data_IF_651681558269
#
_entry.id   IF_651681558269
#
_cell.length_a   1.000
_cell.length_b   1.000
_cell.length_c   1.000
_cell.angle_alpha   90.00
_cell.angle_beta   90.00
_cell.angle_gamma   90.00
#
_symmetry.space_group_name_H-M   'P 1'
#
loop_
_entity.id
_entity.type
_entity.pdbx_description
1 polymer ?
#
# COMPACT_ATOMS: atom_id res chain seq x y z
N UNK A 1 -12.34 17.85 -58.62
CA UNK A 1 -12.71 16.77 -57.47
C UNK A 1 -12.06 16.42 -56.37
N UNK A 2 -10.83 14.95 -56.84
CA UNK A 2 -9.79 14.95 -56.59
C UNK A 2 -9.30 15.45 -54.88
N UNK A 3 -8.41 16.71 -55.81
CA UNK A 3 -8.03 17.27 -54.60
C UNK A 3 -8.85 17.55 -53.39
N UNK A 4 -10.04 17.90 -53.30
CA UNK A 4 -10.99 18.14 -52.05
C UNK A 4 -11.13 17.46 -51.10
N UNK A 5 -11.20 16.36 -51.68
CA UNK A 5 -11.69 14.90 -51.13
C UNK A 5 -10.52 14.79 -50.49
N UNK A 6 -9.04 14.42 -50.60
CA UNK A 6 -7.43 14.82 -50.19
C UNK A 6 -7.90 15.48 -48.61
N UNK A 7 -8.23 16.72 -48.89
CA UNK A 7 -8.01 17.19 -47.81
C UNK A 7 -8.77 16.82 -46.36
N UNK A 8 -10.24 16.74 -46.64
CA UNK A 8 -11.38 16.07 -45.88
C UNK A 8 -10.78 14.57 -45.48
N UNK A 9 -10.02 13.94 -46.15
CA UNK A 9 -9.12 12.47 -45.71
C UNK A 9 -8.01 12.91 -44.26
N UNK A 10 -7.80 13.75 -44.69
CA UNK A 10 -6.63 14.71 -44.10
C UNK A 10 -7.35 15.06 -42.65
N UNK A 11 -8.41 16.02 -42.73
CA UNK A 11 -9.11 16.48 -41.33
C UNK A 11 -9.22 15.22 -40.80
N UNK A 12 -10.17 14.15 -41.34
CA UNK A 12 -10.44 12.94 -40.56
C UNK A 12 -9.59 12.02 -39.91
N UNK A 13 -8.81 11.87 -40.42
CA UNK A 13 -7.42 11.25 -39.70
C UNK A 13 -7.26 11.98 -38.66
N UNK A 14 -7.02 13.05 -38.88
CA UNK A 14 -6.23 13.90 -37.49
C UNK A 14 -7.51 13.86 -36.73
N UNK A 15 -8.77 14.13 -36.76
CA UNK A 15 -10.25 14.14 -35.37
C UNK A 15 -10.15 12.42 -35.40
N UNK A 16 -9.91 11.39 -36.25
CA UNK A 16 -9.72 9.77 -35.65
C UNK A 16 -8.87 9.32 -34.46
N UNK A 17 -7.57 10.54 -34.88
CA UNK A 17 -5.92 10.24 -34.27
C UNK A 17 -6.41 10.83 -32.73
N UNK A 18 -6.51 12.20 -33.12
CA UNK A 18 -7.27 12.77 -31.43
C UNK A 18 -8.17 12.31 -30.99
N UNK A 19 -9.34 11.62 -31.44
CA UNK A 19 -10.21 11.01 -30.48
C UNK A 19 -9.08 9.44 -29.90
N UNK A 20 -8.56 8.74 -30.61
CA UNK A 20 -8.08 8.03 -30.44
C UNK A 20 -6.91 7.88 -28.81
N UNK A 21 -6.17 9.41 -29.14
CA UNK A 21 -5.35 9.88 -28.31
C UNK A 21 -6.28 9.74 -26.91
N UNK A 22 -7.05 10.65 -26.87
CA UNK A 22 -8.01 11.09 -25.84
C UNK A 22 -9.04 9.91 -24.89
N UNK A 23 -9.47 8.86 -25.91
CA UNK A 23 -9.29 8.07 -25.30
C UNK A 23 -8.09 6.88 -24.48
N UNK A 24 -6.72 7.14 -25.18
CA UNK A 24 -5.93 6.41 -24.36
C UNK A 24 -5.21 7.08 -22.96
N UNK A 25 -5.13 8.32 -23.49
CA UNK A 25 -4.89 9.15 -22.10
C UNK A 25 -6.24 9.02 -21.01
N UNK A 26 -7.33 8.94 -21.14
CA UNK A 26 -8.68 8.67 -20.39
C UNK A 26 -8.09 7.40 -19.65
N UNK A 27 -7.50 6.46 -20.36
CA UNK A 27 -7.38 4.80 -19.57
C UNK A 27 -6.59 5.06 -19.05
N UNK A 28 -5.48 5.53 -19.62
CA UNK A 28 -4.09 5.56 -19.10
C UNK A 28 -4.22 6.53 -17.55
N UNK A 29 -5.10 7.47 -17.48
CA UNK A 29 -5.17 8.02 -16.15
C UNK A 29 -5.77 7.58 -15.23
N UNK A 30 -7.17 6.75 -16.05
CA UNK A 30 -7.66 5.74 -14.60
C UNK A 30 -6.42 4.86 -13.60
N UNK A 31 -5.92 4.61 -14.91
CA UNK A 31 -4.77 3.24 -14.63
C UNK A 31 -3.69 3.95 -13.39
N UNK A 32 -3.09 5.04 -13.69
CA UNK A 32 -2.17 5.92 -12.53
C UNK A 32 -3.02 6.04 -11.63
N UNK A 33 -4.42 6.56 -11.42
CA UNK A 33 -4.38 7.25 -10.57
C UNK A 33 -5.09 5.93 -9.36
N UNK A 34 -5.58 4.58 -9.67
CA UNK A 34 -6.01 3.57 -9.00
C UNK A 34 -4.84 3.02 -8.45
N UNK A 35 -3.68 3.32 -9.15
CA UNK A 35 -2.43 2.72 -8.38
C UNK A 35 -1.84 3.57 -7.44
N UNK A 36 -2.18 4.89 -7.33
CA UNK A 36 -1.65 5.97 -6.51
C UNK A 36 -2.63 5.83 -4.67
N UNK A 37 -3.76 5.62 -5.39
CA UNK A 37 -4.24 5.13 -3.97
C UNK A 37 -4.15 4.26 -2.84
N UNK A 38 -3.29 3.06 -3.55
CA UNK A 38 -2.56 2.23 -2.50
C UNK A 38 -1.16 2.96 -1.49
N UNK A 39 -0.83 4.47 -1.97
CA UNK A 39 -0.02 4.90 -1.30
C UNK A 39 -0.47 5.67 0.30
N UNK A 40 -1.60 6.09 0.17
CA UNK A 40 -2.04 6.79 1.22
C UNK A 40 -2.36 5.07 2.74
N UNK A 41 -2.82 4.54 2.14
CA UNK A 41 -3.00 3.35 2.76
C UNK A 41 -1.80 2.50 2.98
N UNK A 42 -0.85 2.63 2.20
CA UNK A 42 0.25 2.08 3.00
C UNK A 42 0.77 2.57 4.31
N UNK A 43 0.68 4.12 4.70
CA UNK A 43 0.88 4.72 6.03
C UNK A 43 0.25 3.84 7.08
N UNK A 44 -0.94 3.57 6.98
CA UNK A 44 -1.60 3.37 8.24
C UNK A 44 -1.41 1.35 8.27
N UNK A 45 -0.96 1.24 7.78
CA UNK A 45 -0.73 -0.45 7.81
C UNK A 45 0.66 -0.35 8.60
N UNK A 46 1.51 0.01 8.42
CA UNK A 46 2.87 0.45 8.75
C UNK A 46 2.58 0.78 10.53
N UNK A 47 1.86 2.03 10.49
CA UNK A 47 1.60 2.70 11.75
C UNK A 47 0.82 1.69 12.77
N UNK A 48 0.04 1.10 12.15
CA UNK A 48 -0.89 0.15 12.69
C UNK A 48 -0.34 -1.43 13.31
N UNK A 49 0.72 -1.75 12.47
CA UNK A 49 1.79 -2.98 12.92
C UNK A 49 2.87 -2.59 14.11
N UNK A 50 3.11 -1.47 13.49
CA UNK A 50 4.28 -0.57 15.07
C UNK A 50 3.36 -0.36 16.28
N UNK A 51 2.24 0.10 15.76
CA UNK A 51 1.07 0.61 17.12
C UNK A 51 1.14 -0.59 18.24
N UNK A 52 0.86 -1.87 17.38
CA UNK A 52 0.34 -3.08 17.84
C UNK A 52 1.94 -4.10 18.52
N UNK A 53 2.93 -3.55 18.35
CA UNK A 53 4.38 -4.19 18.47
C UNK A 53 4.46 -2.98 19.68
N UNK A 54 4.27 -1.94 19.67
CA UNK A 54 4.79 -1.22 21.10
C UNK A 54 3.88 -1.03 22.02
N UNK A 55 2.16 -1.35 21.98
CA UNK A 55 1.61 -1.77 23.01
C UNK A 55 1.82 -2.93 23.53
N UNK A 56 2.52 -4.20 22.72
CA UNK A 56 2.48 -5.67 23.56
C UNK A 56 3.69 -5.42 24.20
N UNK A 57 5.08 -4.67 24.01
CA UNK A 57 6.36 -4.11 24.41
C UNK A 57 5.84 -3.58 25.47
N UNK A 58 5.21 -2.52 25.52
CA UNK A 58 4.69 -1.62 26.92
C UNK A 58 3.60 -2.79 27.68
N UNK A 59 2.68 -3.01 27.33
CA UNK A 59 2.02 -4.09 28.23
C UNK A 59 3.43 -5.25 29.12
N UNK A 60 4.09 -5.60 28.51
CA UNK A 60 5.00 -6.76 28.74
C UNK A 60 5.74 -5.80 30.07
N UNK A 61 6.36 -4.83 29.57
CA UNK A 61 7.37 -3.95 30.55
C UNK A 61 6.50 -3.51 31.90
N UNK A 62 5.24 -3.45 31.88
CA UNK A 62 4.10 -2.94 32.75
C UNK A 62 4.08 -4.22 33.67
N UNK A 63 4.04 -5.41 33.02
CA UNK A 63 3.63 -6.57 33.61
C UNK A 63 5.51 -6.94 34.60
N UNK A 64 6.28 -7.03 34.10
CA UNK A 64 7.55 -7.09 34.78
C UNK A 64 7.91 -5.87 35.57
N UNK A 65 7.14 -4.80 35.62
CA UNK A 65 7.61 -3.10 36.32
C UNK A 65 6.46 -4.42 37.96
N UNK A 66 5.50 -4.66 37.27
CA UNK A 66 4.40 -5.25 38.78
C UNK A 66 5.12 -6.52 39.02
N UNK A 67 5.84 -7.53 38.27
CA UNK A 67 6.50 -8.54 38.66
C UNK A 67 7.43 -8.89 40.03
N UNK A 68 8.38 -7.40 39.79
CA UNK A 68 9.44 -6.70 40.45
C UNK A 68 9.41 -5.86 41.32
N UNK A 69 8.48 -5.14 41.49
CA UNK A 69 7.93 -4.22 42.83
C UNK A 69 6.63 -4.30 43.77
N UNK A 70 6.29 -5.56 42.86
CA UNK A 70 4.48 -6.08 43.12
C UNK A 70 3.07 -4.72 43.76
N UNK A 71 3.75 -3.48 43.12
CA UNK A 71 3.51 -2.06 42.84
C UNK A 71 2.18 -2.46 41.89
N UNK A 72 0.70 -1.62 42.57
CA UNK A 72 -0.36 -1.92 41.84
C UNK A 72 -0.61 -0.95 40.91
N UNK A 73 0.07 -0.11 40.67
CA UNK A 73 0.23 1.14 39.51
C UNK A 73 0.78 0.59 38.02
N UNK A 74 1.75 -0.58 38.17
CA UNK A 74 2.18 -1.08 37.12
C UNK A 74 1.20 -2.55 36.70
N UNK A 75 0.61 -2.65 37.70
CA UNK A 75 -0.38 -3.69 37.53
C UNK A 75 -1.43 -2.68 36.78
N UNK A 76 -2.08 -1.66 36.80
CA UNK A 76 -3.38 -0.59 36.25
C UNK A 76 -2.52 -0.22 34.94
N UNK A 77 -1.49 -0.43 34.60
CA UNK A 77 -0.66 0.33 33.21
C UNK A 77 -0.65 -0.66 32.53
N UNK A 78 -0.29 -2.05 32.94
CA UNK A 78 -0.46 -3.28 32.13
C UNK A 78 -2.06 -3.64 31.77
N UNK A 79 -3.04 -3.22 32.60
CA UNK A 79 -4.31 -3.77 32.18
C UNK A 79 -5.11 -2.57 30.89
N UNK A 80 -3.98 -1.08 31.14
CA UNK A 80 -4.40 0.10 30.30
C UNK A 80 -4.24 -0.35 28.88
N UNK A 81 -2.86 -0.89 28.56
CA UNK A 81 -1.63 -1.39 27.90
C UNK A 81 -2.63 -2.80 27.19
N UNK A 82 -2.75 -3.38 27.74
CA UNK A 82 -3.93 -4.23 27.19
C UNK A 82 -4.86 -4.07 26.24
N UNK A 83 -6.12 -3.07 26.92
CA UNK A 83 -6.95 -2.60 26.86
C UNK A 83 -6.91 -1.84 24.73
N UNK A 84 -5.74 -1.17 25.44
CA UNK A 84 -5.07 -0.26 23.89
C UNK A 84 -4.70 -1.07 22.87
N UNK A 85 -4.27 -2.55 23.34
CA UNK A 85 -3.68 -3.79 22.56
C UNK A 85 -4.43 -4.10 21.62
N UNK A 86 -5.86 -4.56 22.29
CA UNK A 86 -7.06 -5.29 21.76
C UNK A 86 -7.56 -4.06 20.71
N UNK A 87 -7.61 -2.26 21.35
CA UNK A 87 -8.08 -1.69 20.33
C UNK A 87 -7.21 -1.59 18.89
N UNK A 88 -5.94 -1.84 18.80
CA UNK A 88 -4.89 -1.81 17.54
C UNK A 88 -4.95 -3.19 17.05
N UNK A 89 -5.41 -4.18 17.79
CA UNK A 89 -5.56 -5.94 17.21
C UNK A 89 -7.02 -5.31 16.08
N UNK A 90 -7.90 -4.78 16.71
CA UNK A 90 -9.25 -4.59 16.00
C UNK A 90 -8.29 -3.50 14.50
N UNK A 91 -8.36 -2.75 15.04
CA UNK A 91 -7.69 -1.42 13.87
C UNK A 91 -6.56 -2.59 12.68
N UNK A 92 -5.59 -3.08 13.36
CA UNK A 92 -4.82 -3.89 12.26
C UNK A 92 -5.36 -4.98 11.36
N UNK A 93 -6.49 -5.50 12.30
CA UNK A 93 -6.86 -6.66 11.22
C UNK A 93 -8.26 -6.00 10.27
N UNK A 94 -8.86 -4.52 10.38
CA UNK A 94 -9.88 -3.94 9.76
C UNK A 94 -8.69 -3.02 8.37
N UNK A 95 -7.67 -2.64 8.77
CA UNK A 95 -6.73 -2.26 7.77
C UNK A 95 -6.19 -3.22 6.80
N UNK A 96 -5.62 -4.70 6.89
CA UNK A 96 -4.99 -5.81 6.83
C UNK A 96 -6.50 -6.23 5.48
N UNK A 97 -7.39 -6.13 6.21
CA UNK A 97 -8.59 -6.60 5.03
C UNK A 97 -8.64 -5.94 3.84
N UNK A 98 -8.88 -4.27 4.08
CA UNK A 98 -9.08 -3.96 3.22
C UNK A 98 -7.70 -3.45 2.04
N UNK A 99 -6.31 -3.91 2.33
CA UNK A 99 -5.05 -4.25 1.74
C UNK A 99 -5.14 -5.55 1.26
N UNK A 100 -6.23 -6.11 1.13
CA UNK A 100 -6.14 -7.90 0.49
C UNK A 100 -4.93 -8.72 0.73
N UNK A 101 -4.53 -7.79 2.36
CA UNK A 101 -3.21 -8.90 2.88
C UNK A 101 -3.99 -10.56 2.95
N UNK A 102 -5.01 -10.38 4.24
CA UNK A 102 -5.96 -11.32 4.29
C UNK A 102 -5.46 -12.28 3.28
N UNK A 103 -5.89 -12.07 1.88
CA UNK A 103 -6.74 -13.17 0.68
C UNK A 103 -5.16 -13.33 0.63
N UNK A 104 -3.73 -12.58 0.30
CA UNK A 104 -2.61 -12.48 -0.22
C UNK A 104 -2.03 -13.22 0.56
N UNK A 105 -2.03 -12.77 2.29
CA UNK A 105 -0.53 -13.94 2.75
C UNK A 105 -1.99 -14.51 4.42
N UNK A 106 -2.96 -15.11 4.02
CA UNK A 106 -3.65 -15.71 4.99
C UNK A 106 -2.87 -16.51 6.14
N UNK A 107 -2.04 -17.50 5.84
CA UNK A 107 -1.37 -17.77 6.71
C UNK A 107 -0.37 -16.85 8.02
N UNK A 108 0.22 -15.51 7.09
CA UNK A 108 0.81 -14.78 7.85
C UNK A 108 0.05 -14.29 9.34
N UNK A 109 -1.42 -13.48 8.55
CA UNK A 109 -1.96 -12.71 9.16
C UNK A 109 -2.75 -14.13 10.16
N UNK A 110 -3.51 -15.06 9.90
CA UNK A 110 -3.42 -16.03 11.04
C UNK A 110 -2.50 -15.94 12.04
N UNK A 111 -0.96 -16.38 11.92
CA UNK A 111 0.40 -16.92 12.32
C UNK A 111 0.12 -15.60 13.54
N UNK A 112 0.44 -14.56 12.78
CA UNK A 112 0.44 -13.66 13.69
C UNK A 112 -1.03 -13.48 14.83
N UNK A 113 -2.29 -13.45 14.73
CA UNK A 113 -3.10 -13.42 15.20
C UNK A 113 -2.66 -14.20 16.44
N UNK A 114 -2.43 -15.95 16.48
CA UNK A 114 -2.50 -16.57 17.35
C UNK A 114 -1.03 -16.04 18.19
N UNK A 115 0.02 -15.19 17.58
CA UNK A 115 1.36 -15.42 18.41
C UNK A 115 1.10 -14.03 19.72
N UNK A 116 -0.20 -13.26 19.11
CA UNK A 116 -0.07 -11.83 19.28
C UNK A 116 -1.12 -12.52 21.18
N UNK A 117 -2.32 -13.39 20.70
CA UNK A 117 -2.97 -13.81 21.89
C UNK A 117 -2.55 -14.92 22.28
N UNK A 118 -1.36 -15.71 22.40
CA UNK A 118 -0.36 -16.44 23.24
C UNK A 118 0.56 -15.52 23.75
N UNK A 119 0.98 -14.55 23.07
CA UNK A 119 1.83 -13.69 24.10
C UNK A 119 1.07 -12.75 25.65
N UNK A 120 -0.41 -12.39 25.09
CA UNK A 120 -1.13 -12.23 26.04
C UNK A 120 -1.60 -13.21 27.20
N UNK A 121 -1.93 -14.04 26.62
CA UNK A 121 -2.03 -15.44 27.75
C UNK A 121 -1.19 -15.90 28.14
N UNK A 122 0.25 -15.66 28.00
CA UNK A 122 1.65 -15.59 28.55
C UNK A 122 1.36 -14.68 29.86
N UNK A 123 1.28 -13.53 29.13
CA UNK A 123 1.61 -12.16 30.11
C UNK A 123 0.59 -12.40 31.21
N UNK A 124 -0.83 -12.95 31.15
CA UNK A 124 -1.90 -13.16 32.37
C UNK A 124 -1.39 -14.05 33.15
N UNK A 125 -0.71 -15.18 32.40
CA UNK A 125 -0.61 -16.57 33.47
C UNK A 125 0.59 -16.40 34.39
N UNK A 126 1.30 -15.37 33.85
CA UNK A 126 2.67 -14.40 35.43
C UNK A 126 1.65 -14.14 35.90
N UNK A 127 1.06 -13.02 36.07
CA UNK A 127 0.27 -12.13 36.57
C UNK A 127 -0.71 -13.20 37.63
N UNK A 128 -1.01 -14.42 36.83
CA UNK A 128 -2.30 -14.99 37.96
C UNK A 128 -1.35 -15.92 39.02
N UNK A 129 -0.17 -16.18 38.46
CA UNK A 129 1.26 -17.02 39.33
C UNK A 129 1.52 -15.95 40.68
N UNK A 130 1.61 -14.46 40.00
CA UNK A 130 2.66 -13.80 41.30
C UNK A 130 1.58 -13.56 42.32
N UNK A 131 0.31 -13.32 41.87
CA UNK A 131 -0.66 -13.24 42.91
C UNK A 131 -1.13 -14.06 43.68
N UNK A 132 -0.66 -15.51 43.75
CA UNK A 132 -0.97 -16.46 44.08
C UNK A 132 0.67 -16.67 44.98
N UNK A 133 1.37 -15.34 44.84
CA UNK A 133 2.46 -15.72 45.58
C UNK A 133 2.99 -17.08 45.32
N UNK A 134 3.03 -17.67 43.59
CA UNK A 134 4.12 -18.44 43.42
C UNK A 134 5.29 -18.39 42.93
N UNK A 135 6.28 -17.66 43.46
CA UNK A 135 7.57 -16.84 43.14
C UNK A 135 8.72 -17.89 42.36
N UNK A 136 8.55 -19.13 42.90
CA UNK A 136 8.87 -19.69 41.50
C UNK A 136 8.59 -20.36 40.39
N UNK A 137 7.50 -20.91 40.03
CA UNK A 137 6.34 -20.54 38.58
C UNK A 137 6.82 -19.72 38.10
N UNK A 138 6.60 -18.16 38.86
CA UNK A 138 6.86 -17.18 38.15
C UNK A 138 7.89 -16.55 37.73
N UNK A 139 8.95 -16.76 38.08
CA UNK A 139 10.45 -16.98 37.55
C UNK A 139 10.81 -17.99 36.86
N UNK A 140 10.41 -19.10 36.84
CA UNK A 140 10.45 -20.17 36.09
C UNK A 140 9.61 -19.81 33.96
N UNK A 141 8.67 -19.42 34.12
CA UNK A 141 7.77 -18.85 33.34
C UNK A 141 8.79 -17.77 32.37
N UNK A 142 9.02 -16.05 33.25
CA UNK A 142 9.83 -15.27 32.69
C UNK A 142 11.24 -15.82 32.38
N UNK A 143 11.74 -16.78 32.74
CA UNK A 143 13.16 -16.70 32.57
C UNK A 143 13.27 -18.20 31.54
N UNK A 144 12.01 -18.68 31.19
CA UNK A 144 11.76 -19.52 29.99
C UNK A 144 11.81 -18.81 28.88
N UNK A 145 12.13 -19.61 27.47
CA UNK A 145 12.63 -18.79 26.18
C UNK A 145 11.59 -18.43 25.58
N UNK A 146 10.21 -18.94 26.36
CA UNK A 146 8.89 -19.04 25.17
C UNK A 146 8.31 -17.39 25.03
N UNK A 147 8.37 -16.79 25.65
CA UNK A 147 8.03 -15.27 25.56
C UNK A 147 9.11 -14.93 24.60
N UNK A 148 10.37 -14.93 24.80
CA UNK A 148 11.42 -14.23 23.60
C UNK A 148 10.91 -14.75 22.34
N UNK A 149 10.81 -16.37 22.42
CA UNK A 149 10.63 -16.80 20.77
C UNK A 149 9.74 -16.34 20.16
N UNK A 150 7.91 -16.10 21.02
CA UNK A 150 6.96 -15.56 20.43
C UNK A 150 7.55 -14.45 19.98
N UNK A 151 8.21 -13.25 21.12
CA UNK A 151 8.50 -12.25 20.34
C UNK A 151 9.08 -11.77 18.79
N UNK A 152 10.20 -13.30 18.90
CA UNK A 152 10.79 -13.03 18.04
C UNK A 152 10.10 -13.43 16.44
N UNK A 153 9.75 -14.25 16.96
CA UNK A 153 8.45 -14.71 15.66
C UNK A 153 7.46 -13.62 15.43
N UNK A 154 7.35 -13.03 16.19
CA UNK A 154 6.15 -11.68 15.48
C UNK A 154 6.42 -11.05 14.79
N UNK A 155 7.79 -10.36 15.67
CA UNK A 155 9.10 -9.68 14.80
C UNK A 155 9.08 -10.06 12.91
N UNK A 156 9.27 -11.09 13.12
CA UNK A 156 9.65 -12.18 11.66
C UNK A 156 8.15 -11.73 11.01
N UNK A 157 7.48 -11.82 10.95
CA UNK A 157 5.73 -12.12 10.02
C UNK A 157 5.70 -10.47 10.48
N UNK A 158 5.78 -9.77 10.71
CA UNK A 158 5.66 -8.46 10.42
C UNK A 158 6.64 -7.69 9.51
N UNK A 159 7.87 -7.99 9.72
CA UNK A 159 8.88 -8.26 8.86
C UNK A 159 8.89 -8.57 7.38
N UNK A 160 8.32 -9.77 7.49
CA UNK A 160 7.70 -10.58 6.15
C UNK A 160 6.77 -10.02 5.46
N UNK A 161 5.36 -9.75 6.23
CA UNK A 161 4.52 -9.08 5.80
C UNK A 161 4.98 -7.49 5.04
N UNK A 162 5.92 -6.99 5.25
CA UNK A 162 6.09 -5.46 5.21
C UNK A 162 6.99 -5.44 4.01
N UNK A 163 7.97 -6.89 3.56
CA UNK A 163 8.61 -7.02 3.09
C UNK A 163 8.15 -7.18 1.33
N UNK A 164 7.12 -8.27 1.62
CA UNK A 164 5.82 -8.42 0.82
C UNK A 164 5.18 -7.32 0.09
N UNK A 165 5.11 -7.10 0.67
CA UNK A 165 4.25 -5.23 0.63
C UNK A 165 4.96 -4.35 0.04
N UNK A 166 6.04 -4.20 0.40
CA UNK A 166 7.30 -3.22 -0.16
C UNK A 166 7.60 -3.40 -1.44
N UNK A 167 7.56 -5.05 -1.50
CA UNK A 167 7.86 -5.78 -3.42
C UNK A 167 6.81 -5.02 -4.13
N UNK A 168 5.83 -5.84 -3.82
CA UNK A 168 4.61 -5.09 -4.77
C UNK A 168 4.37 -3.58 -4.80
N UNK A 169 4.95 -2.62 -3.94
CA UNK A 169 4.95 -1.05 -3.90
C UNK A 169 6.05 -0.83 -4.88
N UNK A 170 6.86 -2.06 -4.95
CA UNK A 170 8.11 -1.64 -5.98
C UNK A 170 7.88 -1.83 -7.66
N UNK A 171 6.93 -2.91 -7.59
CA UNK A 171 6.57 -3.16 -8.65
C UNK A 171 6.04 -2.45 -9.35
N UNK A 172 4.47 -1.93 -8.51
CA UNK A 172 4.06 -1.08 -8.72
C UNK A 172 4.52 0.70 -9.20
N UNK A 173 5.22 0.62 -8.91
CA UNK A 173 6.02 2.31 -9.22
C UNK A 173 6.63 2.21 -10.43
N UNK A 174 6.88 1.00 -10.31
CA UNK A 174 8.19 0.66 -11.85
C UNK A 174 6.89 0.81 -12.84
N UNK A 175 5.75 0.26 -12.83
CA UNK A 175 4.69 -0.15 -13.96
C UNK A 175 3.73 1.18 -14.23
N UNK A 176 3.56 1.71 -12.85
CA UNK A 176 3.28 3.34 -12.75
C UNK A 176 4.21 4.42 -13.74
N UNK A 177 5.67 4.11 -13.42
CA UNK A 177 6.38 4.90 -14.19
C UNK A 177 7.02 4.44 -15.79
N UNK A 178 6.86 3.15 -15.85
CA UNK A 178 6.48 3.10 -17.25
C UNK A 178 5.85 3.57 -18.43
N UNK A 179 4.47 3.30 -17.66
CA UNK A 179 2.72 3.89 -18.11
C UNK A 179 3.22 5.45 -18.75
N UNK A 180 3.72 6.23 -17.24
CA UNK A 180 4.37 7.73 -17.73
C UNK A 180 4.98 8.04 -18.78
N UNK A 181 6.10 7.20 -18.77
CA UNK A 181 7.06 7.38 -19.79
C UNK A 181 6.22 6.70 -21.32
N UNK A 182 5.74 5.76 -21.26
CA UNK A 182 4.83 5.55 -22.87
C UNK A 182 4.24 6.80 -23.09
N UNK A 183 3.31 7.46 -22.01
CA UNK A 183 2.33 8.23 -22.02
C UNK A 183 3.19 9.61 -22.45
N UNK A 184 4.34 10.40 -22.29
CA UNK A 184 5.16 11.30 -22.63
C UNK A 184 5.59 10.76 -23.94
N UNK A 185 6.06 9.37 -24.64
CA UNK A 185 6.27 9.50 -25.87
C UNK A 185 5.07 9.61 -26.57
N UNK A 186 3.66 9.20 -26.67
CA UNK A 186 2.79 8.97 -27.09
C UNK A 186 2.28 10.66 -27.57
N UNK A 187 2.37 11.34 -26.27
CA UNK A 187 2.10 12.66 -26.49
C UNK A 187 2.98 13.64 -27.06
N UNK A 188 4.21 13.21 -27.35
CA UNK A 188 5.11 14.00 -28.29
C UNK A 188 4.97 13.28 -29.63
N UNK A 189 4.30 11.94 -30.04
CA UNK A 189 4.06 11.72 -31.25
C UNK A 189 3.19 12.04 -31.54
N UNK A 190 2.16 12.24 -31.06
CA UNK A 190 0.89 12.99 -31.91
C UNK A 190 1.34 13.84 -31.66
N UNK A 191 1.59 14.78 -31.44
CA UNK A 191 1.66 16.09 -31.31
C UNK A 191 2.94 16.73 -32.31
N UNK A 192 3.71 15.73 -32.95
CA UNK A 192 4.74 16.15 -34.43
C UNK A 192 3.29 15.24 -35.51
N UNK A 193 2.72 14.24 -35.27
CA UNK A 193 1.67 13.99 -36.15
C UNK A 193 0.59 15.18 -36.83
N UNK A 194 -0.14 15.96 -35.67
CA UNK A 194 -1.03 16.93 -35.85
C UNK A 194 0.13 17.97 -36.52
N UNK A 195 1.55 18.57 -36.50
CA UNK A 195 2.16 19.50 -36.60
C UNK A 195 2.43 18.95 -38.61
N UNK A 196 2.31 17.78 -39.04
CA UNK A 196 2.81 17.44 -40.24
C UNK A 196 1.33 17.49 -40.51
N UNK A 197 0.46 17.02 -39.78
CA UNK A 197 -1.08 16.64 -40.87
C UNK A 197 -1.65 18.66 -41.21
N UNK A 198 -0.91 19.04 -40.29
CA UNK A 198 -1.91 20.78 -40.87
C UNK A 198 -0.88 21.77 -41.63
N UNK A 199 0.85 20.98 -41.95
CA UNK A 199 1.47 21.68 -42.80
C UNK A 199 1.22 21.47 -43.95
N UNK A 200 0.94 19.83 -44.38
CA UNK A 200 0.46 19.26 -45.32
C UNK A 200 -0.72 19.60 -45.89
N UNK A 201 -1.96 20.19 -45.00
CA UNK A 201 -3.78 20.77 -45.52
C UNK A 201 -3.19 22.45 -46.05
N UNK A 202 -2.05 23.15 -45.53
CA UNK A 202 -1.57 24.57 -45.62
C UNK A 202 -0.77 24.31 -46.71
N UNK A 203 -0.27 23.04 -47.40
CA UNK A 203 0.25 23.12 -48.55
C UNK A 203 -0.62 22.46 -49.39
N UNK A 204 -1.47 21.99 -49.22
CA UNK A 204 -2.55 21.66 -50.29
C UNK A 204 -3.23 22.34 -50.79
N UNK A 205 -3.90 23.54 -49.93
CA UNK A 205 -4.53 24.59 -49.56
C UNK A 205 -4.21 25.62 -50.86
N UNK A 206 -2.63 25.96 -50.46
CA UNK A 206 -1.79 26.77 -51.14
C UNK A 206 -1.67 26.59 -52.63
N UNK A 207 -1.54 25.40 -53.09
CA UNK A 207 -1.50 24.89 -54.30
C UNK A 207 -2.71 24.91 -54.95
N UNK A 208 -3.73 24.34 -53.97
CA UNK A 208 -5.59 24.31 -54.70
C UNK A 208 -5.78 26.11 -55.28
N UNK A 209 -5.72 26.73 -54.44
CA UNK A 209 -5.68 28.68 -54.49
C UNK A 209 -5.12 29.13 -55.65
N UNK A 210 -3.41 28.59 -56.10
CA UNK A 210 -3.12 29.29 -56.61
C UNK A 210 -3.39 28.24 -58.53
N UNK A 211 -4.02 27.50 -58.26
CA UNK A 211 -4.29 26.57 -59.75
C UNK A 211 -5.73 27.57 -60.14
N UNK A 212 -6.32 27.54 -59.04
CA UNK A 212 -7.84 28.31 -59.59
C UNK A 212 -7.80 29.68 -59.70
N UNK A 213 -6.69 30.44 -59.91
CA UNK A 213 -6.24 31.92 -60.32
C UNK A 213 -6.12 31.94 -61.92
N UNK A 214 -5.47 30.73 -62.47
CA UNK A 214 -5.35 30.64 -63.67
C UNK A 214 -6.17 30.02 -64.89
N UNK A 215 -6.80 29.77 -63.98
CA UNK A 215 -8.26 28.75 -64.95
C UNK A 215 -9.37 30.18 -64.86
#
# INVERSE_FOLDING_TARGET
>A
MKKVTIVYLLIFSAIASTSCYLYFSLFTYDNISSNLKTGEDKYDFLESSNALILNLREAESFERGYLISNDTIYLNQYKKSLYKLESEKVRFFKISRSYGLIESNPKQIERLHLLIDKKIEEMDKIIILQNHSLNIETVQLVKGEAGMKIMVELVDVFQNLYTDQKFKETQAKIAVNNIRKQFKLANISNSIFLIIALLLIGYYLKVYNRNSMIN
#
